data_IF_169854334685
#
_entry.id   IF_169854334685
#
_cell.length_a   1.000
_cell.length_b   1.000
_cell.length_c   1.000
_cell.angle_alpha   90.00
_cell.angle_beta   90.00
_cell.angle_gamma   90.00
#
_symmetry.space_group_name_H-M   'P 1'
#
loop_
_entity.id
_entity.type
_entity.pdbx_description
1 polymer ?
#
# COMPACT_ATOMS: atom_id res chain seq x y z
N UNK A 1 14.62 14.98 6.18
CA UNK A 1 14.75 15.19 7.27
C UNK A 1 14.47 15.78 7.88
N UNK A 2 14.47 17.34 7.57
CA UNK A 2 13.91 18.79 7.70
C UNK A 2 12.81 18.79 8.20
N UNK A 3 11.61 18.04 7.28
CA UNK A 3 10.29 18.09 7.76
C UNK A 3 9.30 17.35 8.60
N UNK A 4 10.34 16.21 9.30
CA UNK A 4 9.78 15.18 10.24
C UNK A 4 8.60 14.59 9.83
N UNK A 5 8.80 14.16 8.27
CA UNK A 5 8.06 13.36 7.55
C UNK A 5 8.25 12.14 7.39
N UNK A 6 7.41 10.80 6.77
CA UNK A 6 8.00 9.73 6.21
C UNK A 6 8.51 9.85 5.03
N UNK A 7 8.64 9.01 4.19
CA UNK A 7 9.04 8.77 2.58
C UNK A 7 8.35 7.42 2.17
N UNK A 8 7.54 7.45 0.55
CA UNK A 8 7.68 6.34 0.23
C UNK A 8 8.99 5.83 -1.41
N UNK A 9 9.42 5.00 -1.41
CA UNK A 9 10.57 4.96 -2.51
C UNK A 9 9.77 4.03 -3.31
N UNK A 10 9.80 4.35 -4.84
CA UNK A 10 9.58 3.46 -6.08
C UNK A 10 11.15 3.01 -5.95
N UNK A 11 10.94 1.90 -7.22
CA UNK A 11 11.97 1.34 -7.46
C UNK A 11 13.26 2.13 -8.13
N UNK A 12 13.04 3.26 -8.49
CA UNK A 12 14.05 4.53 -9.12
C UNK A 12 14.22 5.47 -8.18
N UNK A 13 14.04 5.27 -7.01
CA UNK A 13 14.02 6.20 -5.91
C UNK A 13 15.39 6.38 -5.23
N UNK A 14 15.97 5.64 -5.53
CA UNK A 14 17.23 5.33 -4.93
C UNK A 14 17.09 3.80 -3.89
N UNK A 15 18.41 3.75 -3.30
CA UNK A 15 18.17 2.44 -2.24
C UNK A 15 17.72 3.00 -0.85
N UNK A 16 16.64 2.06 -0.24
CA UNK A 16 15.77 2.11 0.78
C UNK A 16 17.14 2.34 2.17
N UNK A 17 18.36 1.48 2.29
CA UNK A 17 19.38 1.91 3.16
C UNK A 17 19.92 2.95 3.32
N UNK A 18 19.58 3.70 1.72
CA UNK A 18 20.05 5.15 2.03
C UNK A 18 19.33 5.91 2.82
N UNK A 19 18.41 5.88 2.84
CA UNK A 19 16.82 6.48 3.07
C UNK A 19 16.64 6.60 4.94
N UNK A 20 17.04 5.32 5.00
CA UNK A 20 16.99 4.59 6.52
C UNK A 20 18.60 5.68 7.06
N UNK A 21 19.43 5.55 6.43
CA UNK A 21 20.65 6.18 7.28
C UNK A 21 20.09 7.34 7.44
N UNK A 22 20.07 8.44 6.10
CA UNK A 22 19.28 9.97 6.32
C UNK A 22 18.39 10.52 7.26
N UNK A 23 17.46 9.18 7.32
CA UNK A 23 16.07 9.75 8.16
C UNK A 23 15.83 9.28 9.52
N UNK A 24 16.91 8.22 9.54
CA UNK A 24 17.37 7.69 11.21
C UNK A 24 16.14 6.05 11.43
N UNK A 25 16.29 5.90 12.58
CA UNK A 25 15.70 4.66 13.05
C UNK A 25 13.88 4.72 12.70
N UNK A 26 13.42 6.02 13.69
CA UNK A 26 11.81 5.94 13.94
C UNK A 26 11.43 6.43 12.51
N UNK A 27 11.81 6.58 11.34
CA UNK A 27 11.41 7.64 10.15
C UNK A 27 10.28 6.13 9.79
N UNK A 28 8.88 6.62 9.39
CA UNK A 28 8.20 5.42 8.60
C UNK A 28 8.86 5.77 7.12
N UNK A 29 9.13 4.51 6.58
CA UNK A 29 9.50 4.67 5.00
C UNK A 29 9.07 2.95 4.43
N UNK A 30 8.15 3.52 3.48
CA UNK A 30 7.46 2.79 2.61
C UNK A 30 7.78 2.52 1.18
N UNK A 31 8.06 0.95 0.86
CA UNK A 31 9.00 0.49 -0.80
C UNK A 31 7.22 0.06 -1.37
N UNK A 32 7.88 0.40 -2.79
CA UNK A 32 7.13 0.06 -3.54
C UNK A 32 7.48 -1.48 -4.47
N UNK A 33 6.76 -2.32 -4.42
CA UNK A 33 6.76 -3.78 -4.40
C UNK A 33 6.21 -4.41 -6.07
N UNK A 34 5.26 -3.51 -6.74
CA UNK A 34 4.40 -4.06 -7.57
C UNK A 34 3.75 -4.98 -7.00
N UNK A 35 4.26 -6.66 -7.73
CA UNK A 35 3.51 -8.24 -8.03
C UNK A 35 4.35 -8.75 -7.20
N UNK A 36 5.54 -8.11 -7.06
CA UNK A 36 6.79 -9.36 -6.37
C UNK A 36 7.48 -9.41 -5.10
N UNK A 37 7.15 -10.06 -4.49
CA UNK A 37 7.00 -10.52 -2.76
C UNK A 37 8.51 -10.21 -2.49
N UNK A 38 9.54 -11.06 -3.28
CA UNK A 38 11.13 -11.05 -3.34
C UNK A 38 11.07 -9.51 -3.31
N UNK A 39 10.76 -8.66 -3.83
CA UNK A 39 11.19 -7.39 -3.41
C UNK A 39 10.51 -6.55 -1.87
N UNK A 40 9.36 -7.50 -1.69
CA UNK A 40 8.99 -7.03 -0.32
C UNK A 40 9.74 -7.58 0.62
N UNK A 41 10.19 -8.81 0.77
CA UNK A 41 11.29 -9.46 1.45
C UNK A 41 12.73 -8.41 1.62
N UNK A 42 13.38 -8.34 0.50
CA UNK A 42 14.36 -7.48 0.64
C UNK A 42 14.13 -5.82 1.05
N UNK A 43 12.98 -5.33 1.01
CA UNK A 43 12.69 -4.15 1.15
C UNK A 43 12.55 -4.23 2.86
N UNK A 44 11.90 -5.58 3.28
CA UNK A 44 12.03 -5.93 4.61
C UNK A 44 13.19 -5.66 5.61
N UNK A 45 14.23 -6.41 4.93
CA UNK A 45 15.34 -6.47 4.99
C UNK A 45 16.18 -5.19 5.13
N UNK A 46 16.26 -4.59 4.21
CA UNK A 46 16.21 -3.15 4.44
C UNK A 46 15.69 -1.82 5.56
N UNK A 47 15.21 -2.43 6.32
CA UNK A 47 14.03 -1.98 7.47
C UNK A 47 13.01 -0.84 6.95
N UNK A 48 12.46 -0.96 5.95
CA UNK A 48 11.12 -0.76 5.54
C UNK A 48 10.44 -0.68 6.55
N UNK A 49 9.29 0.22 6.79
CA UNK A 49 8.52 -0.03 7.83
C UNK A 49 6.97 -0.76 7.47
N UNK A 50 6.95 -0.36 5.72
CA UNK A 50 5.82 -1.44 5.11
C UNK A 50 6.35 -1.26 3.70
N UNK A 51 5.37 -2.07 2.76
CA UNK A 51 5.51 -2.51 1.64
C UNK A 51 4.08 -2.23 0.85
N UNK A 52 4.04 -1.78 -0.20
CA UNK A 52 3.72 -1.51 -1.38
C UNK A 52 3.11 -2.65 -2.58
N UNK A 53 2.02 -3.42 -2.39
CA UNK A 53 1.80 -4.29 -3.37
C UNK A 53 0.99 -3.33 -4.62
N UNK A 54 0.79 -3.61 -6.29
CA UNK A 54 -0.06 -2.95 -6.84
C UNK A 54 0.36 -2.70 -8.23
N UNK A 55 -0.72 -2.50 -9.15
CA UNK A 55 -1.81 -2.27 -9.32
C UNK A 55 -2.86 -3.75 -8.88
N UNK A 56 -3.54 -3.85 -7.98
CA UNK A 56 -4.75 -4.68 -8.38
C UNK A 56 -6.03 -4.75 -9.31
N UNK A 57 -6.36 -3.17 -9.38
CA UNK A 57 -7.67 -3.39 -10.23
C UNK A 57 -7.13 -2.09 -11.90
N UNK A 58 -7.99 -2.40 -12.77
CA UNK A 58 -7.38 -1.77 -13.66
C UNK A 58 -7.63 0.18 -13.23
N UNK A 59 -6.51 0.97 -13.43
CA UNK A 59 -6.63 2.33 -13.52
C UNK A 59 -6.33 3.48 -14.53
N UNK A 60 -7.32 4.49 -15.09
CA UNK A 60 -6.96 5.11 -15.86
C UNK A 60 -5.81 5.79 -15.34
N UNK A 61 -5.08 5.69 -14.51
CA UNK A 61 -3.59 6.62 -14.62
C UNK A 61 -2.49 5.64 -15.06
N UNK A 62 -2.57 4.57 -15.00
CA UNK A 62 -1.26 3.82 -15.69
C UNK A 62 -1.72 2.48 -16.10
N UNK A 63 -2.15 2.58 -17.45
CA UNK A 63 -2.40 1.61 -18.32
C UNK A 63 -1.16 0.31 -18.25
N UNK A 64 -1.38 -0.77 -18.63
CA UNK A 64 -0.23 -1.91 -18.83
C UNK A 64 0.78 -2.38 -17.87
N UNK A 65 1.04 -1.68 -16.39
CA UNK A 65 1.17 -2.55 -15.34
C UNK A 65 1.01 -3.62 -14.85
N UNK A 66 1.53 -5.09 -14.58
CA UNK A 66 1.60 -6.28 -14.13
C UNK A 66 0.47 -6.10 -13.00
N UNK A 67 -1.07 -7.44 -13.13
CA UNK A 67 -1.63 -6.84 -12.08
C UNK A 67 -1.36 -7.90 -10.97
N UNK A 68 -1.34 -7.45 -9.30
CA UNK A 68 -0.86 -8.33 -8.53
C UNK A 68 -2.43 -8.93 -8.47
N UNK A 69 -2.34 -9.97 -8.11
CA UNK A 69 -3.56 -10.67 -7.22
C UNK A 69 -3.41 -11.04 -5.83
N UNK A 70 -4.92 -11.35 -6.01
CA UNK A 70 -5.29 -11.71 -3.86
C UNK A 70 -4.80 -13.24 -3.34
N UNK A 71 -4.43 -14.04 -4.37
CA UNK A 71 -3.44 -15.09 -3.99
C UNK A 71 -1.85 -14.18 -4.00
N UNK A 72 -1.46 -13.81 -4.41
CA UNK A 72 0.08 -13.60 -4.44
C UNK A 72 0.02 -12.82 -3.09
N UNK A 73 -1.44 -11.77 -2.82
CA UNK A 73 -1.28 -10.98 -1.29
C UNK A 73 -1.18 -12.03 -0.44
N UNK A 74 -2.03 -13.32 -0.33
CA UNK A 74 -2.07 -14.19 0.82
C UNK A 74 -0.82 -14.71 0.90
N UNK A 75 0.35 -14.98 0.10
CA UNK A 75 1.37 -15.27 -0.10
C UNK A 75 2.20 -14.61 0.34
N UNK A 76 1.84 -13.18 0.16
CA UNK A 76 3.14 -12.42 0.93
C UNK A 76 2.82 -11.79 2.36
N UNK A 77 0.94 -11.56 2.75
CA UNK A 77 1.27 -11.87 3.97
C UNK A 77 1.43 -13.10 4.91
N UNK A 78 1.63 -14.23 4.36
CA UNK A 78 2.57 -15.52 4.95
C UNK A 78 3.80 -15.32 5.20
N UNK A 79 4.60 -14.73 4.32
CA UNK A 79 5.65 -14.46 4.60
C UNK A 79 6.75 -13.44 4.92
N UNK A 80 5.59 -12.19 5.16
CA UNK A 80 6.06 -10.67 5.62
C UNK A 80 5.31 -10.79 7.20
N UNK A 81 5.96 -10.28 8.09
CA UNK A 81 5.34 -9.12 9.51
C UNK A 81 5.69 -7.97 9.06
N UNK A 82 5.90 -7.51 7.99
CA UNK A 82 5.58 -5.87 8.05
C UNK A 82 3.90 -5.41 7.54
N UNK A 83 3.34 -4.56 8.13
CA UNK A 83 1.98 -4.04 7.24
C UNK A 83 2.39 -4.12 5.66
N UNK A 84 1.51 -4.43 4.96
CA UNK A 84 0.96 -4.37 3.83
C UNK A 84 -0.08 -3.62 3.21
N UNK A 85 0.31 -2.68 2.47
CA UNK A 85 -0.57 -1.59 1.31
C UNK A 85 -0.69 -2.32 0.49
N UNK A 86 -2.06 -1.82 -0.20
CA UNK A 86 -2.39 -2.46 -1.86
C UNK A 86 -2.94 -0.88 -2.29
N UNK A 87 -2.53 -0.55 -3.37
CA UNK A 87 -2.98 0.27 -4.20
C UNK A 87 -3.66 -0.15 -6.07
N UNK A 88 -4.26 0.80 -6.16
CA UNK A 88 -4.28 0.53 -7.64
C UNK A 88 -6.44 0.05 -7.92
N UNK A 89 -6.58 1.27 -8.22
CA UNK A 89 -7.94 0.96 -8.93
C UNK A 89 -9.24 0.68 -7.72
N UNK A 90 -8.87 0.64 -6.35
CA UNK A 90 -9.42 0.25 -5.48
C UNK A 90 -10.84 0.83 -4.99
N UNK A 91 -11.72 0.53 -5.10
CA UNK A 91 -13.36 0.62 -5.06
C UNK A 91 -13.60 0.18 -3.22
N UNK A 92 -14.73 0.91 -2.55
CA UNK A 92 -15.35 0.18 -2.14
C UNK A 92 -16.14 -1.26 -2.26
N UNK A 93 -16.24 -1.62 -3.32
CA UNK A 93 -17.12 -2.61 -4.03
C UNK A 93 -15.81 -3.57 -4.10
N UNK A 94 -14.68 -3.36 -4.03
CA UNK A 94 -13.90 -4.47 -4.59
C UNK A 94 -12.87 -4.41 -3.26
N UNK A 95 -12.84 -3.78 -2.14
CA UNK A 95 -11.65 -3.87 -1.43
C UNK A 95 -11.75 -4.94 -0.29
N UNK A 96 -13.21 -5.84 0.32
CA UNK A 96 -13.41 -6.68 0.84
C UNK A 96 -12.13 -7.83 0.68
N UNK A 97 -12.32 -8.22 -0.71
CA UNK A 97 -11.37 -9.24 -0.70
C UNK A 97 -9.46 -9.08 -0.34
N UNK A 98 -9.55 -7.80 -0.41
CA UNK A 98 -7.56 -7.33 -0.11
C UNK A 98 -7.47 -7.28 1.34
N UNK A 99 -8.51 -6.45 1.77
CA UNK A 99 -8.32 -7.00 3.49
C UNK A 99 -8.75 -8.53 4.13
N UNK A 100 -9.41 -9.15 3.39
CA UNK A 100 -9.46 -10.26 4.14
C UNK A 100 -8.45 -11.25 3.82
N UNK A 101 -7.40 -11.08 2.62
CA UNK A 101 -6.35 -11.32 2.19
C UNK A 101 -5.10 -10.74 3.22
N UNK A 102 -5.27 -10.63 4.01
CA UNK A 102 -4.24 -9.58 4.19
C UNK A 102 -3.44 -8.34 4.13
N UNK A 103 -4.15 -7.19 3.51
CA UNK A 103 -4.21 -5.64 3.46
C UNK A 103 -4.42 -5.34 5.00
N UNK A 104 -3.19 -4.44 5.08
CA UNK A 104 -3.49 -3.62 6.28
C UNK A 104 -3.62 -2.31 6.06
N UNK A 105 -3.45 -1.96 4.97
CA UNK A 105 -3.72 -0.22 4.23
C UNK A 105 -3.80 -0.29 2.77
N UNK A 106 -5.06 0.30 2.68
CA UNK A 106 -5.53 0.59 1.43
C UNK A 106 -5.00 2.11 1.12
N UNK A 107 -4.39 2.36 -0.10
CA UNK A 107 -4.16 3.32 -0.83
C UNK A 107 -5.27 3.51 -1.87
N UNK A 108 -5.88 4.84 -1.57
CA UNK A 108 -7.01 4.83 -2.45
C UNK A 108 -7.28 6.37 -3.19
N UNK A 109 -7.02 6.78 -4.53
CA UNK A 109 -7.15 8.16 -5.09
C UNK A 109 -8.83 8.52 -5.10
N UNK A 110 -8.72 7.83 -6.21
CA UNK A 110 -10.25 8.16 -7.16
C UNK A 110 -11.59 7.32 -6.53
N UNK A 111 -11.58 6.24 -6.16
CA UNK A 111 -12.64 5.65 -5.21
C UNK A 111 -12.84 6.27 -4.05
N UNK A 112 -11.73 7.01 -3.31
CA UNK A 112 -12.54 7.92 -2.49
C UNK A 112 -12.40 9.61 -2.76
N UNK A 113 -11.87 10.05 -3.82
CA UNK A 113 -11.75 11.77 -3.85
C UNK A 113 -12.17 11.69 -5.39
N UNK A 114 -12.53 10.93 -6.00
CA UNK A 114 -13.72 11.08 -7.06
C UNK A 114 -15.14 11.33 -6.72
N UNK A 115 -15.54 11.80 -5.75
CA UNK A 115 -16.62 11.81 -5.25
C UNK A 115 -17.45 13.65 -5.75
N UNK A 116 -18.40 13.24 -5.99
CA UNK A 116 -19.01 14.75 -6.10
C UNK A 116 -19.44 15.96 -5.05
N UNK A 117 -18.94 15.32 -3.98
CA UNK A 117 -19.01 16.47 -2.71
C UNK A 117 -18.18 16.09 -1.33
N UNK A 118 -18.14 16.49 -0.64
CA UNK A 118 -17.11 16.45 0.77
C UNK A 118 -17.82 15.49 1.33
N UNK A 119 -19.51 15.52 1.70
CA UNK A 119 -20.07 14.61 2.68
C UNK A 119 -19.65 13.29 1.78
N UNK A 120 -19.58 13.08 0.55
CA UNK A 120 -19.50 11.89 -0.03
C UNK A 120 -18.18 11.41 -0.07
N UNK A 121 -17.31 11.99 0.21
CA UNK A 121 -15.31 11.77 0.69
C UNK A 121 -15.51 11.24 1.90
N UNK A 122 -16.67 12.01 2.63
CA UNK A 122 -16.29 11.78 4.10
C UNK A 122 -16.86 10.22 4.44
N UNK A 123 -17.88 9.91 3.93
CA UNK A 123 -18.82 8.93 3.68
C UNK A 123 -17.80 7.49 3.48
N UNK A 124 -17.30 7.62 2.11
CA UNK A 124 -16.44 6.56 1.82
C UNK A 124 -15.30 6.38 2.62
N UNK A 125 -14.61 7.66 3.10
CA UNK A 125 -13.83 7.94 3.92
C UNK A 125 -14.23 6.03 5.32
N UNK A 126 -15.07 7.26 6.13
CA UNK A 126 -15.66 6.06 7.25
C UNK A 126 -16.15 4.69 6.86
N UNK A 127 -16.25 4.44 5.14
CA UNK A 127 -16.91 3.10 4.95
C UNK A 127 -15.29 2.27 4.73
N UNK A 128 -14.28 2.69 4.44
CA UNK A 128 -12.42 2.29 4.44
C UNK A 128 -12.50 1.59 5.42
N UNK A 129 -12.50 2.77 6.56
CA UNK A 129 -11.76 2.68 8.05
C UNK A 129 -12.63 1.42 8.60
N UNK A 130 -13.76 1.39 8.28
CA UNK A 130 -14.59 0.05 8.75
C UNK A 130 -14.42 -1.54 8.53
N UNK A 131 -14.23 -0.78 7.06
CA UNK A 131 -13.82 -2.36 6.60
C UNK A 131 -12.15 -2.94 6.57
N UNK A 132 -11.32 -1.83 7.53
CA UNK A 132 -10.02 -2.83 8.28
C UNK A 132 -10.21 -2.89 9.84
N UNK A 133 -11.07 -2.39 10.15
CA UNK A 133 -11.61 -2.47 11.55
C UNK A 133 -11.66 -3.96 11.88
N UNK A 134 -12.40 -4.58 11.14
CA UNK A 134 -13.42 -5.82 10.95
C UNK A 134 -12.10 -7.19 11.32
N UNK A 135 -11.00 -6.80 11.02
CA UNK A 135 -9.91 -8.09 10.73
C UNK A 135 -9.73 -8.03 12.24
N UNK A 136 -10.14 -8.53 13.45
CA UNK A 136 -9.62 -9.15 14.58
C UNK A 136 -10.11 -10.41 14.47
#
# INVERSE_FOLDING_TARGET
ARLGVGVHLGLTDGPLTTARALLGSKAIIGATCHSQIELAEQAAKEGASYVAFGRFFNSSTKPGAPAASVEMLAQARARLQLPICVIGGITLENAEPLVAHGADLLAVVHGLFGADSTQEVTRRARAFNDLLKYQV
#
